data_IF_446839152261
#
_entry.id   IF_446839152261
#
_cell.length_a   1.000
_cell.length_b   1.000
_cell.length_c   1.000
_cell.angle_alpha   90.00
_cell.angle_beta   90.00
_cell.angle_gamma   90.00
#
_symmetry.space_group_name_H-M   'P 1'
#
loop_
_entity.id
_entity.type
_entity.pdbx_description
1 polymer ?
#
# COMPACT_ATOMS: atom_id res chain seq x y z
N UNK A 1 -14.09 -24.14 -12.71
CA UNK A 1 -12.93 -23.76 -11.40
C UNK A 1 -11.35 -23.21 -11.81
N UNK A 2 -10.49 -22.71 -11.44
CA UNK A 2 -9.68 -22.63 -11.04
C UNK A 2 -8.61 -23.35 -11.22
N UNK A 3 -7.44 -23.49 -12.36
CA UNK A 3 -6.46 -24.38 -12.02
C UNK A 3 -5.48 -23.89 -10.82
N UNK A 4 -5.19 -25.24 -10.52
CA UNK A 4 -3.72 -25.08 -9.31
C UNK A 4 -2.81 -23.66 -9.62
N UNK A 5 -2.31 -24.09 -10.95
CA UNK A 5 -1.15 -23.13 -11.58
C UNK A 5 -2.03 -21.25 -11.37
N UNK A 6 -3.12 -20.88 -11.65
CA UNK A 6 -3.82 -19.83 -11.67
C UNK A 6 -3.70 -19.21 -9.82
N UNK A 7 -4.32 -20.14 -8.83
CA UNK A 7 -4.61 -20.19 -7.71
C UNK A 7 -2.97 -19.89 -7.13
N UNK A 8 -1.72 -21.00 -7.72
CA UNK A 8 -0.53 -20.68 -7.13
C UNK A 8 -0.11 -18.77 -7.36
N UNK A 9 -0.28 -18.33 -8.96
CA UNK A 9 0.12 -17.21 -9.58
C UNK A 9 -0.63 -16.16 -8.59
N UNK A 10 -1.71 -16.29 -8.52
CA UNK A 10 -2.70 -15.20 -8.11
C UNK A 10 -1.89 -14.69 -6.12
N UNK A 11 -1.74 -16.04 -5.78
CA UNK A 11 -1.37 -16.26 -4.26
C UNK A 11 0.46 -15.50 -3.97
N UNK A 12 0.90 -15.84 -5.54
CA UNK A 12 2.34 -15.29 -5.25
C UNK A 12 2.45 -13.83 -5.22
N UNK A 13 1.30 -13.26 -6.32
CA UNK A 13 0.93 -12.03 -6.43
C UNK A 13 0.66 -11.08 -4.83
N UNK A 14 0.20 -11.76 -4.16
CA UNK A 14 -0.09 -10.86 -2.98
C UNK A 14 0.91 -11.21 -2.10
N UNK A 15 1.33 -12.13 -1.78
CA UNK A 15 2.54 -12.63 -0.96
C UNK A 15 4.04 -11.48 -1.71
N UNK A 16 4.07 -11.45 -2.78
CA UNK A 16 4.71 -10.32 -3.60
C UNK A 16 5.22 -9.21 -2.77
N UNK A 17 4.02 -8.63 -2.52
CA UNK A 17 4.12 -7.28 -1.13
C UNK A 17 5.20 -7.13 0.17
N UNK A 18 5.15 -8.09 0.56
CA UNK A 18 5.76 -8.38 1.65
C UNK A 18 7.30 -8.28 1.19
N UNK A 19 7.37 -8.21 0.01
CA UNK A 19 9.15 -7.49 -0.28
C UNK A 19 9.43 -6.06 -0.34
N UNK A 20 8.39 -5.51 0.36
CA UNK A 20 8.59 -3.92 1.09
C UNK A 20 9.91 -4.45 2.15
N UNK A 21 9.86 -5.24 2.98
CA UNK A 21 10.58 -5.57 4.44
C UNK A 21 12.21 -6.30 3.76
N UNK A 22 12.00 -6.58 2.74
CA UNK A 22 14.12 -6.78 1.98
C UNK A 22 14.51 -5.48 1.25
N UNK A 23 13.90 -5.02 0.37
CA UNK A 23 14.16 -3.56 -0.28
C UNK A 23 12.83 -3.14 -0.72
N UNK A 24 13.52 -1.33 -0.48
CA UNK A 24 12.04 -0.27 -1.13
C UNK A 24 11.69 -0.23 -2.21
N UNK A 25 10.71 -0.20 -1.88
CA UNK A 25 9.37 -0.06 -3.18
C UNK A 25 8.87 -1.50 -3.85
N UNK A 26 9.67 -2.90 -2.81
CA UNK A 26 9.29 -4.00 -3.45
C UNK A 26 7.88 -4.54 -3.76
N UNK A 27 7.32 -3.75 -2.46
CA UNK A 27 5.74 -3.95 -2.46
C UNK A 27 4.83 -3.50 -4.16
N UNK A 28 5.35 -3.10 -4.92
CA UNK A 28 5.12 -2.52 -6.10
C UNK A 28 5.63 -3.33 -7.27
N UNK A 29 7.53 -3.55 -7.28
CA UNK A 29 8.04 -3.93 -8.55
C UNK A 29 7.71 -5.32 -8.77
N UNK A 30 7.63 -6.03 -7.30
CA UNK A 30 7.56 -7.29 -7.29
C UNK A 30 5.80 -7.80 -7.86
N UNK A 31 5.35 -7.23 -7.39
CA UNK A 31 3.40 -7.62 -7.79
C UNK A 31 3.54 -7.36 -9.07
N UNK A 32 3.65 -6.00 -9.50
CA UNK A 32 3.69 -5.55 -10.96
C UNK A 32 4.64 -6.35 -12.15
N UNK A 33 5.57 -7.19 -11.32
CA UNK A 33 6.76 -7.86 -12.52
C UNK A 33 5.66 -9.66 -12.62
N UNK A 34 4.79 -9.48 -11.55
CA UNK A 34 4.29 -11.66 -11.45
C UNK A 34 2.89 -10.66 -12.10
N UNK A 35 2.30 -10.18 -12.05
CA UNK A 35 0.98 -9.46 -12.90
C UNK A 35 1.33 -9.39 -13.93
N UNK A 36 2.20 -8.42 -14.56
CA UNK A 36 2.09 -8.01 -16.17
C UNK A 36 2.88 -9.30 -16.65
N UNK A 37 3.51 -10.62 -16.31
CA UNK A 37 3.90 -11.39 -16.78
C UNK A 37 2.46 -12.94 -17.20
N UNK A 38 1.55 -12.67 -15.73
CA UNK A 38 0.74 -13.52 -15.49
C UNK A 38 -0.56 -13.46 -16.19
N UNK A 39 -0.84 -12.00 -16.19
CA UNK A 39 -2.17 -11.29 -16.47
C UNK A 39 -2.93 -12.00 -18.10
N UNK A 40 -2.44 -12.31 -18.61
CA UNK A 40 -2.79 -12.83 -20.36
C UNK A 40 -2.96 -14.48 -19.94
N UNK A 41 -2.45 -14.72 -19.22
CA UNK A 41 -3.03 -16.56 -18.68
C UNK A 41 -4.47 -16.78 -18.12
N UNK A 42 -4.98 -15.90 -17.58
CA UNK A 42 -6.21 -15.98 -16.60
C UNK A 42 -6.58 -14.64 -15.97
N UNK A 43 -7.96 -14.79 -16.38
CA UNK A 43 -8.57 -13.37 -15.60
C UNK A 43 -8.78 -13.08 -14.14
N UNK A 44 -8.64 -14.54 -13.82
CA UNK A 44 -8.67 -14.53 -12.12
C UNK A 44 -7.36 -14.04 -11.32
N UNK A 45 -6.08 -14.58 -12.13
CA UNK A 45 -4.58 -13.42 -11.75
C UNK A 45 -4.78 -12.54 -12.04
N UNK A 46 -4.98 -12.04 -13.50
CA UNK A 46 -5.39 -10.48 -13.56
C UNK A 46 -6.13 -9.86 -12.38
N UNK A 47 -7.54 -10.12 -12.33
CA UNK A 47 -8.34 -9.22 -10.99
C UNK A 47 -7.54 -9.16 -9.77
N UNK A 48 -6.39 -10.45 -9.19
CA UNK A 48 -6.17 -10.51 -7.98
C UNK A 48 -4.88 -9.66 -8.13
N UNK A 49 -4.14 -9.51 -9.03
CA UNK A 49 -2.86 -8.36 -9.72
C UNK A 49 -3.42 -7.03 -9.39
N UNK A 50 -4.64 -7.00 -10.00
CA UNK A 50 -5.17 -5.16 -10.14
C UNK A 50 -5.39 -4.91 -8.53
N UNK A 51 -6.31 -5.69 -8.00
CA UNK A 51 -6.67 -5.78 -6.75
C UNK A 51 -5.56 -5.49 -5.48
N UNK A 52 -4.18 -6.04 -5.84
CA UNK A 52 -3.04 -5.72 -5.02
C UNK A 52 -2.30 -4.26 -5.27
N UNK A 53 -2.57 -4.32 -6.75
CA UNK A 53 -1.52 -3.07 -7.50
C UNK A 53 -2.75 -1.55 -6.58
N UNK A 54 -4.04 -1.66 -7.01
CA UNK A 54 -4.74 -0.41 -6.68
C UNK A 54 -4.41 -0.63 -4.58
N UNK A 55 -4.34 -1.79 -3.64
CA UNK A 55 -4.45 -1.86 -2.41
C UNK A 55 -3.24 -0.78 -2.39
N UNK A 56 -1.84 -0.96 -2.94
CA UNK A 56 -0.68 -0.71 -2.39
C UNK A 56 -0.60 0.89 -2.96
N UNK A 57 -1.26 1.29 -4.39
CA UNK A 57 -1.08 2.22 -4.27
C UNK A 57 -2.30 3.51 -3.31
N UNK A 58 -3.14 3.17 -3.23
CA UNK A 58 -4.10 3.91 -1.70
C UNK A 58 -3.08 3.89 -0.45
N UNK A 59 -1.96 3.05 -0.17
CA UNK A 59 -1.81 2.94 0.65
C UNK A 59 -0.77 4.39 0.46
N UNK A 60 -0.07 3.82 -0.53
CA UNK A 60 0.92 5.41 -0.60
C UNK A 60 0.20 6.51 -1.16
N UNK A 61 -1.04 6.62 -1.75
CA UNK A 61 -1.59 8.01 -1.57
C UNK A 61 -2.15 8.85 -0.14
N UNK A 62 -2.51 7.57 0.83
CA UNK A 62 -3.27 8.34 2.28
C UNK A 62 -1.38 8.21 3.08
N UNK A 63 -0.52 7.82 2.64
CA UNK A 63 0.67 8.41 3.31
C UNK A 63 1.50 9.46 2.63
N UNK A 64 1.29 9.69 1.37
CA UNK A 64 1.33 11.20 0.83
C UNK A 64 0.54 12.48 1.31
N UNK A 65 -0.78 11.85 1.80
CA UNK A 65 -1.70 13.00 2.28
C UNK A 65 -0.93 13.21 3.96
N UNK A 66 -1.48 12.28 4.39
CA UNK A 66 -0.52 12.60 5.99
C UNK A 66 0.51 12.78 5.85
N UNK A 67 1.70 12.75 4.77
CA UNK A 67 2.95 13.39 5.11
C UNK A 67 2.92 15.12 4.59
N UNK A 68 1.67 15.45 3.37
CA UNK A 68 1.78 17.13 3.31
C UNK A 68 0.94 17.44 4.52
N UNK A 69 0.33 16.97 5.27
CA UNK A 69 -0.20 17.25 6.81
C UNK A 69 0.34 17.37 7.99
N UNK A 70 1.17 16.37 8.24
CA UNK A 70 1.84 16.14 9.03
C UNK A 70 3.36 16.62 9.04
N UNK A 71 3.85 16.84 7.87
CA UNK A 71 5.41 17.30 7.93
C UNK A 71 5.18 18.71 8.57
N UNK A 72 4.25 19.97 7.75
CA UNK A 72 4.04 21.26 7.81
C UNK A 72 4.16 21.31 9.74
N UNK A 73 2.98 20.89 10.19
CA UNK A 73 2.77 20.27 11.85
C UNK A 73 4.25 20.48 12.56
N UNK A 74 4.98 18.96 12.12
CA UNK A 74 5.86 18.92 12.91
C UNK A 74 7.43 20.41 12.39
N UNK A 75 7.54 20.50 11.31
CA UNK A 75 8.32 21.75 11.09
C UNK A 75 8.10 22.92 12.29
N UNK A 76 6.74 23.27 12.19
CA UNK A 76 6.10 24.55 12.81
C UNK A 76 6.18 24.11 14.65
N UNK A 77 6.27 22.52 14.96
CA UNK A 77 6.04 22.28 16.08
C UNK A 77 7.58 22.65 16.46
N UNK A 78 9.01 22.08 15.96
CA UNK A 78 10.22 22.24 15.94
C UNK A 78 10.60 23.93 16.36
N UNK A 79 10.20 24.66 15.29
CA UNK A 79 10.46 26.18 15.13
C UNK A 79 10.21 26.73 16.89
N UNK A 80 8.81 26.01 16.94
CA UNK A 80 8.56 26.89 18.06
C UNK A 80 9.03 26.29 19.69
N UNK A 81 9.50 25.05 19.75
CA UNK A 81 10.27 24.64 20.75
C UNK A 81 11.85 25.18 20.92
N UNK A 82 12.25 24.69 19.48
CA UNK A 82 13.71 25.09 19.31
C UNK A 82 13.74 26.89 19.04
N UNK A 83 14.52 27.36 20.50
CA UNK A 83 14.61 28.96 19.85
C UNK A 83 15.98 28.70 19.21
N UNK A 84 15.65 29.83 18.45
CA UNK A 84 16.51 30.34 17.52
C UNK A 84 18.02 29.95 17.65
N UNK A 85 18.52 31.12 19.02
CA UNK A 85 19.34 31.01 20.06
C UNK A 85 20.05 30.10 20.63
N UNK A 86 19.32 28.91 20.39
CA UNK A 86 20.15 28.09 21.14
C UNK A 86 20.62 27.07 19.49
N UNK A 87 19.58 27.12 18.55
CA UNK A 87 20.33 26.64 16.83
C UNK A 87 21.82 27.36 16.78
N UNK A 88 21.90 28.60 17.06
CA UNK A 88 22.95 29.21 16.59
C UNK A 88 23.89 28.80 17.68
N UNK A 89 24.01 29.13 18.81
CA UNK A 89 24.73 28.63 19.67
C UNK A 89 25.44 27.08 20.10
N UNK A 90 24.70 25.99 19.24
CA UNK A 90 24.67 25.02 19.51
C UNK A 90 24.52 24.08 20.68
N UNK A 91 23.96 24.61 21.61
CA UNK A 91 23.62 24.03 22.76
C UNK A 91 21.87 23.88 22.57
N UNK A 92 22.34 22.67 21.89
CA UNK A 92 20.93 21.74 21.26
C UNK A 92 20.96 20.85 22.19
N UNK A 93 20.53 21.48 23.64
CA UNK A 93 20.36 20.25 25.07
C UNK A 93 18.82 19.69 24.42
N UNK A 94 18.90 18.67 24.05
CA UNK A 94 17.96 17.56 24.03
C UNK A 94 17.34 16.96 24.88
N UNK A 95 17.53 17.14 26.12
CA UNK A 95 17.30 16.60 27.63
C UNK A 95 15.45 17.03 27.47
N UNK A 96 14.72 15.53 26.47
CA UNK A 96 13.42 15.36 26.49
C UNK A 96 13.12 15.24 28.42
N UNK A 97 12.41 15.84 29.29
CA UNK A 97 11.79 15.68 30.24
C UNK A 97 10.76 15.02 29.86
N UNK A 98 10.52 13.51 30.13
CA UNK A 98 9.73 12.27 29.62
C UNK A 98 8.94 12.37 30.72
N UNK A 99 8.45 13.47 31.72
CA UNK A 99 7.50 13.68 32.77
C UNK A 99 6.53 13.84 32.02
N UNK A 100 5.93 12.97 32.04
CA UNK A 100 4.05 12.89 31.98
C UNK A 100 3.33 14.39 32.57
N UNK A 101 3.76 15.26 33.30
CA UNK A 101 3.19 16.84 33.10
C UNK A 101 3.81 17.28 32.34
N UNK A 102 4.99 17.50 31.17
CA UNK A 102 5.48 18.92 30.28
C UNK A 102 5.79 17.86 29.24
N UNK A 103 4.97 17.28 28.71
CA UNK A 103 4.90 16.57 26.95
C UNK A 103 4.96 17.78 26.24
N UNK A 104 5.76 18.41 25.47
CA UNK A 104 5.84 19.27 24.55
C UNK A 104 5.20 18.44 23.62
N UNK A 105 3.90 19.38 22.40
CA UNK A 105 4.01 19.21 21.66
C UNK A 105 4.37 18.29 20.51
N UNK A 106 5.78 18.38 19.94
CA UNK A 106 6.12 17.76 19.07
C UNK A 106 6.32 16.16 19.37
N UNK A 107 6.85 15.52 20.50
CA UNK A 107 7.02 14.53 21.00
C UNK A 107 5.71 13.60 21.08
N UNK A 108 4.25 14.24 21.24
CA UNK A 108 3.01 13.69 21.32
C UNK A 108 2.78 13.42 19.83
N UNK A 109 2.83 14.72 19.18
CA UNK A 109 2.58 14.62 17.66
C UNK A 109 3.47 13.03 16.91
N UNK A 110 4.51 13.53 17.54
CA UNK A 110 5.63 11.60 16.68
C UNK A 110 5.32 10.89 17.02
N UNK A 111 4.67 10.26 18.34
CA UNK A 111 4.27 9.12 18.46
C UNK A 111 3.32 9.25 18.31
N UNK A 112 1.90 9.74 18.02
CA UNK A 112 0.78 9.83 17.44
C UNK A 112 1.19 8.89 15.86
N UNK A 113 2.10 9.96 15.28
CA UNK A 113 2.21 9.78 13.66
C UNK A 113 2.65 7.96 14.13
N UNK A 114 3.44 7.84 13.86
CA UNK A 114 4.36 6.43 14.56
C UNK A 114 3.47 5.36 15.03
N UNK A 115 2.53 5.34 15.78
CA UNK A 115 1.54 4.32 16.40
C UNK A 115 0.25 4.29 15.31
N UNK A 116 0.27 5.08 14.29
CA UNK A 116 -1.16 5.36 13.46
C UNK A 116 -0.02 4.27 11.92
N UNK A 117 1.31 4.74 11.60
CA UNK A 117 1.95 3.95 10.41
C UNK A 117 2.19 2.83 11.48
N UNK A 118 2.43 2.21 12.44
CA UNK A 118 2.67 0.72 12.84
C UNK A 118 1.31 -0.09 12.62
N UNK A 119 0.56 0.81 13.15
CA UNK A 119 -1.31 0.26 13.08
C UNK A 119 -1.60 -0.42 11.49
N UNK A 120 -1.23 1.22 10.94
CA UNK A 120 -1.53 0.53 9.44
C UNK A 120 -0.47 -0.17 8.50
N UNK A 121 0.82 -0.50 8.99
CA UNK A 121 1.43 -1.69 8.82
C UNK A 121 1.24 -2.79 8.84
N UNK A 122 0.50 -3.14 10.09
CA UNK A 122 0.32 -4.01 11.01
C UNK A 122 -1.00 -4.71 10.60
N UNK A 123 -2.04 -4.02 10.01
CA UNK A 123 -2.95 -4.55 9.23
C UNK A 123 -2.87 -4.96 8.09
N UNK A 124 -1.83 -4.10 6.95
CA UNK A 124 -1.72 -4.33 5.67
C UNK A 124 -0.86 -5.61 5.56
N UNK A 125 -0.10 -6.20 6.60
CA UNK A 125 0.71 -7.89 6.73
C UNK A 125 -0.71 -8.73 6.71
N UNK A 126 -1.38 -8.61 7.80
CA UNK A 126 -2.88 -9.20 7.79
C UNK A 126 -3.68 -9.82 6.83
N UNK A 127 -3.77 -8.43 6.47
CA UNK A 127 -4.65 -8.43 4.75
C UNK A 127 -4.16 -8.92 4.24
N UNK A 128 -2.88 -8.97 3.99
CA UNK A 128 -1.86 -9.78 2.76
C UNK A 128 -2.12 -11.05 2.65
N UNK A 129 -1.58 -11.35 3.82
CA UNK A 129 -2.02 -13.03 4.19
C UNK A 129 -3.27 -13.67 4.00
N UNK A 130 -4.33 -12.59 3.93
CA UNK A 130 -5.60 -13.07 4.23
C UNK A 130 -6.05 -13.29 2.55
N UNK A 131 -5.53 -12.04 2.17
CA UNK A 131 -6.20 -12.50 0.87
C UNK A 131 -5.41 -13.24 0.13
N UNK A 132 -3.75 -13.56 0.53
CA UNK A 132 -3.30 -14.79 -0.16
C UNK A 132 -3.97 -16.03 0.00
N UNK A 133 -4.24 -16.47 1.31
CA UNK A 133 -5.19 -17.61 1.52
C UNK A 133 -6.54 -17.58 0.88
N UNK A 134 -7.74 -16.76 0.61
CA UNK A 134 -8.44 -16.63 -0.33
C UNK A 134 -7.77 -17.45 -1.48
N UNK A 135 -6.90 -16.42 -1.97
CA UNK A 135 -6.40 -16.81 -3.62
C UNK A 135 -5.57 -18.02 -3.76
N UNK A 136 -5.50 -18.37 -2.86
CA UNK A 136 -4.69 -20.34 -2.80
C UNK A 136 -6.28 -21.42 -2.61
N UNK A 137 -7.06 -20.83 -1.84
CA UNK A 137 -9.01 -21.45 -2.45
C UNK A 137 -9.50 -21.32 -3.58
N UNK A 138 -9.07 -20.21 -4.82
CA UNK A 138 -9.64 -19.69 -5.48
C UNK A 138 -10.87 -19.08 -5.58
N UNK A 139 -11.03 -18.03 -4.13
CA UNK A 139 -11.86 -17.02 -3.77
C UNK A 139 -11.06 -15.82 -4.68
N UNK A 140 -12.41 -14.97 -5.11
CA UNK A 140 -11.96 -13.47 -5.41
C UNK A 140 -11.69 -12.96 -3.45
N UNK A 141 -10.85 -11.97 -3.74
CA UNK A 141 -10.24 -10.92 -2.55
C UNK A 141 -10.33 -9.52 -3.19
N UNK A 142 -11.46 -8.75 -2.15
CA UNK A 142 -11.26 -7.53 -2.85
C UNK A 142 -10.83 -6.51 -1.53
N UNK A 143 -8.99 -5.96 -1.30
CA UNK A 143 -8.74 -5.31 0.00
C UNK A 143 -9.83 -3.86 0.75
N UNK A 144 -9.83 -3.74 1.17
CA UNK A 144 -11.33 -2.58 2.52
C UNK A 144 -10.46 -1.25 2.14
N UNK A 145 -11.01 -0.59 1.91
CA UNK A 145 -10.33 1.33 1.96
C UNK A 145 -9.29 1.67 0.38
N UNK A 146 -9.49 0.35 -0.69
CA UNK A 146 -8.98 0.31 -2.36
C UNK A 146 -9.70 1.45 -2.60
N UNK A 147 -8.97 2.37 -3.28
CA UNK A 147 -9.34 3.27 -4.67
C UNK A 147 -8.86 2.45 -5.89
N UNK A 148 -10.01 2.36 -6.82
CA UNK A 148 -9.78 1.36 -7.95
C UNK A 148 -9.57 2.75 -9.22
N UNK A 149 -7.75 2.65 -9.14
CA UNK A 149 -7.07 3.55 -9.99
C UNK A 149 -7.19 2.94 -11.29
N UNK A 150 -6.99 1.09 -11.18
CA UNK A 150 -6.48 0.48 -12.72
C UNK A 150 -8.02 -0.32 -12.67
N UNK A 151 -8.90 0.20 -13.50
CA UNK A 151 -10.29 -0.34 -13.59
C UNK A 151 -10.14 -1.72 -14.50
N UNK A 152 -11.27 -2.35 -14.39
CA UNK A 152 -11.40 -3.70 -15.06
C UNK A 152 -11.54 -3.35 -16.90
N UNK A 153 -10.61 -3.63 -17.18
CA UNK A 153 -11.21 -3.52 -19.43
C UNK A 153 -12.41 -4.73 -19.28
N UNK A 154 -13.74 -4.05 -19.62
CA UNK A 154 -14.37 -4.55 -20.25
C UNK A 154 -13.90 -5.17 -21.38
N UNK A 155 -13.33 -6.38 -21.49
CA UNK A 155 -13.94 -7.57 -22.73
C UNK A 155 -14.83 -7.12 -23.41
N UNK A 156 -15.31 -6.48 -24.67
CA UNK A 156 -16.32 -6.39 -25.17
C UNK A 156 -16.25 -7.39 -25.85
N UNK A 157 -17.48 -8.01 -26.49
CA UNK A 157 -17.40 -9.74 -27.05
C UNK A 157 -16.99 -9.01 -28.22
N UNK A 158 -16.10 -9.47 -28.78
CA UNK A 158 -15.81 -9.14 -30.31
C UNK A 158 -16.86 -9.98 -31.11
N UNK A 159 -18.33 -9.32 -31.61
CA UNK A 159 -19.42 -9.63 -32.22
C UNK A 159 -18.57 -10.00 -33.52
N UNK A 160 -18.35 -11.56 -33.58
CA UNK A 160 -17.66 -11.85 -34.54
C UNK A 160 -18.95 -12.10 -36.02
N UNK A 161 -19.84 -11.28 -36.28
CA UNK A 161 -20.68 -10.93 -37.38
C UNK A 161 -20.08 -12.21 -38.68
N UNK A 162 -20.81 -13.17 -37.99
CA UNK A 162 -21.03 -14.14 -39.07
C UNK A 162 -20.55 -13.26 -40.50
N UNK A 163 -20.21 -13.92 -41.48
CA UNK A 163 -19.98 -13.49 -42.98
C UNK A 163 -20.70 -14.25 -43.62
N UNK A 164 -21.84 -14.34 -43.41
CA UNK A 164 -23.03 -15.66 -44.39
C UNK A 164 -22.41 -15.49 -45.70
N UNK A 165 -21.62 -16.29 -46.74
CA UNK A 165 -21.29 -16.63 -47.69
C UNK A 165 -22.72 -16.86 -48.28
N UNK A 166 -22.89 -15.60 -49.41
CA UNK A 166 -24.09 -15.89 -50.50
C UNK A 166 -22.95 -16.46 -51.48
N UNK A 167 -23.20 -17.33 -51.88
CA UNK A 167 -22.86 -18.35 -52.75
C UNK A 167 -24.30 -18.01 -53.95
#
# INVERSE_FOLDING_TARGET
METTGNKNAATLVHLSTLTQYMFPFGNFIMPIIIWSSLKHKSAFVERHGRNVINFELSLLLYCIVTAIIAIPVLIYSIFNEVSARDFFNGDLDLSYDLSLGGISGLPLIAAVLVVLYVTVKVAEFFLVIYAAVKASNGEDFKYPLTINFIKEQKHEPTNFKSVSCEV
#
